data_IF_240488085249
#
_entry.id   IF_240488085249
#
_cell.length_a   1.000
_cell.length_b   1.000
_cell.length_c   1.000
_cell.angle_alpha   90.00
_cell.angle_beta   90.00
_cell.angle_gamma   90.00
#
_symmetry.space_group_name_H-M   'P 1'
#
loop_
_entity.id
_entity.type
_entity.pdbx_description
1 polymer ?
#
# COMPACT_ATOMS: atom_id res chain seq x y z
N UNK A 1 9.92 3.43 0.18
CA UNK A 1 9.61 5.08 0.80
C UNK A 1 10.90 4.55 2.12
N UNK A 2 12.09 5.87 2.24
CA UNK A 2 12.69 5.64 3.38
C UNK A 2 12.54 7.15 4.08
N UNK A 3 12.40 7.13 5.56
CA UNK A 3 12.02 8.53 6.00
C UNK A 3 12.85 8.50 7.22
N UNK A 4 13.66 9.82 7.35
CA UNK A 4 14.23 10.26 8.82
C UNK A 4 13.77 11.41 9.21
N UNK A 5 12.97 12.04 10.33
CA UNK A 5 12.38 13.28 11.21
C UNK A 5 11.66 13.99 10.11
N UNK A 6 12.11 14.62 9.27
CA UNK A 6 11.11 15.74 8.02
C UNK A 6 11.79 15.19 6.82
N UNK A 7 12.57 14.64 6.12
CA UNK A 7 13.03 14.22 5.31
C UNK A 7 12.57 13.01 4.87
N UNK A 8 11.97 12.93 3.57
CA UNK A 8 11.43 11.87 2.81
C UNK A 8 12.25 11.46 1.43
N UNK A 9 12.91 10.23 1.22
CA UNK A 9 13.46 9.91 -0.19
C UNK A 9 12.70 8.69 -0.91
N UNK A 10 12.34 8.87 -1.91
CA UNK A 10 11.93 7.93 -2.72
C UNK A 10 12.58 7.04 -3.64
N UNK A 11 12.83 6.08 -3.62
CA UNK A 11 13.85 5.15 -4.46
C UNK A 11 13.07 3.80 -4.74
N UNK A 12 13.58 3.25 -5.27
CA UNK A 12 13.03 2.01 -5.77
C UNK A 12 14.33 0.86 -5.05
N UNK A 13 14.42 -0.11 -5.18
CA UNK A 13 15.34 -1.31 -5.17
C UNK A 13 14.44 -2.47 -5.31
N UNK A 14 15.21 -3.53 -5.45
CA UNK A 14 15.28 -4.71 -5.96
C UNK A 14 14.71 -5.70 -4.70
N UNK A 15 13.71 -6.63 -4.85
CA UNK A 15 12.90 -7.36 -3.48
C UNK A 15 13.99 -8.17 -3.00
N UNK A 16 15.08 -9.13 -4.10
CA UNK A 16 16.06 -9.57 -3.87
C UNK A 16 17.49 -8.78 -3.79
N UNK A 17 17.46 -7.31 -3.46
CA UNK A 17 19.03 -6.78 -2.64
C UNK A 17 18.69 -7.28 -1.31
N UNK A 18 19.97 -6.66 -0.85
CA UNK A 18 20.18 -6.80 0.64
C UNK A 18 19.84 -5.47 0.94
N UNK A 19 19.25 -5.16 2.43
CA UNK A 19 19.41 -4.09 3.31
C UNK A 19 20.78 -3.22 3.12
N UNK A 20 21.68 -3.76 2.99
CA UNK A 20 22.87 -2.50 2.11
C UNK A 20 22.47 -1.75 1.33
N UNK A 21 21.64 -2.19 0.33
CA UNK A 21 21.58 -1.32 -1.15
C UNK A 21 20.47 -0.41 -1.10
N UNK A 22 20.10 -0.05 -0.24
CA UNK A 22 19.06 1.16 0.47
C UNK A 22 19.98 2.26 1.12
N UNK A 23 20.91 1.54 1.98
CA UNK A 23 22.22 2.52 2.66
C UNK A 23 23.01 3.05 1.81
N UNK A 24 23.60 2.53 0.51
CA UNK A 24 24.42 3.08 -0.24
C UNK A 24 23.17 4.11 -1.24
N UNK A 25 22.11 4.15 -1.30
CA UNK A 25 21.69 5.29 -1.87
C UNK A 25 21.15 6.10 -0.88
N UNK A 26 20.95 5.75 0.61
CA UNK A 26 20.91 7.10 1.51
C UNK A 26 22.51 8.12 1.62
N UNK A 27 23.39 7.20 1.24
CA UNK A 27 24.63 7.62 1.36
C UNK A 27 25.05 8.35 -0.02
N UNK A 28 24.52 8.23 -1.24
CA UNK A 28 24.75 8.96 -2.13
C UNK A 28 24.17 10.01 -2.17
N UNK A 29 22.69 10.66 -1.42
CA UNK A 29 22.01 11.67 -0.80
C UNK A 29 22.10 12.58 0.33
N UNK A 30 22.22 11.76 1.24
CA UNK A 30 22.71 12.51 2.50
C UNK A 30 24.10 12.73 2.94
N UNK A 31 25.13 11.66 2.52
CA UNK A 31 26.57 12.06 2.44
C UNK A 31 27.00 11.24 4.10
N UNK A 32 26.14 10.10 4.50
CA UNK A 32 26.14 9.45 5.36
C UNK A 32 26.68 7.72 5.23
N UNK A 33 27.85 7.36 5.34
CA UNK A 33 28.19 6.18 4.94
C UNK A 33 27.22 5.21 5.60
N UNK A 34 27.54 3.94 5.06
CA UNK A 34 26.17 2.87 5.43
C UNK A 34 26.77 2.15 6.69
N UNK A 35 27.82 1.67 7.16
CA UNK A 35 28.22 0.53 7.61
C UNK A 35 28.30 1.36 9.58
N UNK A 36 28.83 2.37 10.02
CA UNK A 36 28.85 2.70 11.00
C UNK A 36 27.61 3.86 11.36
N UNK A 37 27.30 4.37 10.27
CA UNK A 37 26.43 5.02 10.79
C UNK A 37 25.34 5.54 10.33
N UNK A 38 24.92 3.92 9.76
CA UNK A 38 22.86 3.84 9.09
C UNK A 38 22.99 2.99 9.89
N UNK A 39 21.05 3.43 10.15
CA UNK A 39 19.92 1.81 11.07
C UNK A 39 19.19 2.12 9.82
N UNK A 40 18.44 0.97 9.36
CA UNK A 40 17.42 0.98 8.49
C UNK A 40 16.05 0.42 9.64
N UNK A 41 15.07 0.60 9.32
CA UNK A 41 14.10 0.08 10.79
C UNK A 41 12.77 -0.20 9.19
N UNK A 42 12.11 -1.69 9.79
CA UNK A 42 10.86 -1.48 9.32
C UNK A 42 9.50 -1.58 10.81
N UNK A 43 8.92 -1.00 10.83
CA UNK A 43 8.16 0.08 11.54
C UNK A 43 8.98 -0.07 12.86
N UNK A 44 9.46 -0.81 13.95
CA UNK A 44 10.54 -0.09 15.36
C UNK A 44 11.58 -1.38 14.72
N UNK A 45 11.60 -1.84 13.90
CA UNK A 45 12.38 -3.34 13.72
C UNK A 45 13.68 -3.55 13.28
N UNK A 46 15.27 -3.30 13.42
CA UNK A 46 16.30 -3.38 13.30
C UNK A 46 16.45 -4.06 11.76
N UNK A 47 16.62 -4.04 10.94
CA UNK A 47 17.34 -4.56 9.44
C UNK A 47 18.48 -5.37 9.51
N UNK A 48 18.30 -6.57 9.43
CA UNK A 48 19.80 -6.98 9.17
C UNK A 48 20.77 -7.41 7.99
N UNK A 49 21.27 -6.70 7.95
CA UNK A 49 22.56 -5.78 6.18
C UNK A 49 22.60 -7.25 5.80
N UNK A 50 22.46 -8.66 6.02
CA UNK A 50 22.70 -9.86 5.13
C UNK A 50 21.36 -10.52 4.69
N UNK A 51 20.27 -9.58 5.40
CA UNK A 51 18.90 -10.06 4.74
C UNK A 51 18.68 -9.11 3.11
N UNK A 52 17.43 -9.62 2.80
CA UNK A 52 17.37 -9.35 1.75
C UNK A 52 16.21 -8.45 1.86
N UNK A 53 15.46 -7.30 1.02
CA UNK A 53 14.45 -6.58 1.06
C UNK A 53 12.73 -7.21 1.39
N UNK A 54 13.21 -8.50 0.59
CA UNK A 54 11.78 -9.35 0.46
C UNK A 54 11.66 -10.48 1.98
N UNK A 55 13.08 -10.46 2.42
CA UNK A 55 13.08 -11.33 3.72
C UNK A 55 12.52 -10.66 4.61
N UNK A 56 12.67 -9.06 4.47
CA UNK A 56 12.67 -7.87 5.22
C UNK A 56 11.05 -7.37 5.43
N UNK A 57 10.09 -8.08 4.53
CA UNK A 57 8.76 -8.19 3.92
C UNK A 57 8.31 -6.73 2.86
N UNK A 58 9.37 -6.22 2.47
CA UNK A 58 9.40 -5.30 1.29
C UNK A 58 8.95 -5.92 -0.20
N UNK A 59 8.08 -6.08 -0.25
CA UNK A 59 7.94 -6.90 -1.68
C UNK A 59 6.90 -6.14 -2.36
N UNK A 60 7.11 -6.62 -3.44
CA UNK A 60 5.86 -5.71 -5.18
C UNK A 60 4.40 -5.45 -4.19
N UNK A 61 4.00 -6.40 -3.96
CA UNK A 61 2.51 -6.17 -3.29
C UNK A 61 2.48 -5.14 -2.10
N UNK A 62 2.99 -4.75 -1.22
CA UNK A 62 3.33 -4.38 0.06
C UNK A 62 4.52 -3.28 0.06
N UNK A 63 5.07 -3.00 -0.78
CA UNK A 63 6.21 -1.85 -0.75
C UNK A 63 5.80 -0.83 -2.31
N UNK A 64 4.40 -0.62 -1.89
CA UNK A 64 4.07 0.44 -3.11
C UNK A 64 4.10 2.15 -2.55
N UNK A 65 3.65 3.20 -3.15
CA UNK A 65 3.92 4.53 -3.22
C UNK A 65 3.31 4.59 -1.67
N UNK A 66 1.67 4.32 -1.29
CA UNK A 66 1.24 4.35 -0.13
C UNK A 66 1.41 3.45 1.01
N UNK A 67 2.54 2.42 0.92
CA UNK A 67 2.85 1.30 2.00
C UNK A 67 3.44 1.46 2.93
N UNK A 68 4.20 0.96 3.81
CA UNK A 68 5.00 1.32 4.96
C UNK A 68 6.54 1.30 4.60
N UNK A 69 6.86 2.45 5.66
CA UNK A 69 8.05 3.23 5.18
C UNK A 69 9.59 2.25 5.73
N UNK A 70 10.30 2.41 5.30
CA UNK A 70 11.37 2.73 6.24
C UNK A 70 12.10 3.16 6.80
N UNK A 71 12.56 3.23 7.82
CA UNK A 71 12.69 4.62 8.82
C UNK A 71 14.33 4.14 8.72
N UNK A 72 14.78 5.62 8.97
CA UNK A 72 16.12 5.46 9.28
C UNK A 72 16.52 6.36 10.27
N UNK A 73 17.72 6.35 10.82
CA UNK A 73 18.26 6.73 12.16
C UNK A 73 20.06 6.98 11.73
N UNK A 74 20.38 7.85 12.60
CA UNK A 74 22.09 7.70 12.08
C UNK A 74 22.40 7.78 13.35
N UNK A 75 24.01 7.59 12.94
CA UNK A 75 24.80 7.71 14.33
C UNK A 75 25.43 9.03 14.34
N UNK A 76 25.11 9.38 15.83
CA UNK A 76 25.64 10.70 16.16
C UNK A 76 26.70 10.51 17.24
N UNK A 77 27.77 10.88 17.32
CA UNK A 77 28.88 10.75 18.20
C UNK A 77 29.10 8.89 18.22
N UNK A 78 28.92 8.84 19.88
CA UNK A 78 29.19 7.50 20.13
C UNK A 78 28.06 6.81 19.87
N UNK A 79 26.93 7.35 19.64
CA UNK A 79 25.54 6.23 19.79
C UNK A 79 24.22 7.18 18.25
N UNK A 80 23.73 5.46 18.45
CA UNK A 80 22.48 6.29 17.30
C UNK A 80 21.42 7.00 17.78
N UNK A 81 21.04 7.78 17.19
CA UNK A 81 20.07 8.63 17.19
C UNK A 81 18.48 7.82 17.48
N UNK A 82 17.38 8.02 18.55
CA UNK A 82 16.28 6.94 18.56
C UNK A 82 15.35 7.26 16.91
N UNK A 83 14.84 6.38 16.71
CA UNK A 83 14.36 6.05 15.54
C UNK A 83 13.09 7.28 15.62
N UNK A 84 13.15 8.58 14.81
CA UNK A 84 12.12 9.75 14.84
C UNK A 84 11.79 10.02 13.67
N UNK A 85 10.58 9.66 13.32
CA UNK A 85 9.78 10.44 12.12
C UNK A 85 8.62 10.84 12.28
N UNK A 86 8.67 12.05 11.45
CA UNK A 86 7.63 13.51 11.91
C UNK A 86 6.79 12.74 11.24
N UNK A 87 5.26 13.10 11.61
CA UNK A 87 4.11 12.67 10.51
C UNK A 87 4.01 13.66 10.01
N UNK A 88 2.70 13.28 8.53
CA UNK A 88 2.79 13.95 7.60
C UNK A 88 1.86 14.59 8.19
N UNK A 89 1.50 16.01 7.68
CA UNK A 89 0.20 16.79 8.14
C UNK A 89 -1.19 16.28 7.89
N UNK A 90 -2.25 16.12 8.58
CA UNK A 90 -3.59 15.75 8.24
C UNK A 90 -4.24 16.30 7.23
N UNK A 91 -5.33 16.02 6.78
CA UNK A 91 -5.80 16.05 5.39
C UNK A 91 -6.96 17.61 6.35
N UNK A 92 -7.35 18.29 6.11
CA UNK A 92 -8.63 19.09 6.20
C UNK A 92 -9.59 18.35 6.10
N UNK A 93 -10.68 18.76 6.95
CA UNK A 93 -12.03 18.49 6.89
C UNK A 93 -12.63 18.59 5.53
N UNK A 94 -13.38 17.18 5.75
CA UNK A 94 -14.34 17.31 3.89
C UNK A 94 -15.49 18.54 4.19
N UNK A 95 -15.59 19.40 3.02
CA UNK A 95 -16.77 20.16 2.64
C UNK A 95 -17.70 19.05 3.04
N UNK A 96 -19.23 20.27 3.36
CA UNK A 96 -20.43 19.79 3.56
C UNK A 96 -21.13 19.33 1.97
N UNK A 97 -20.66 19.52 0.99
CA UNK A 97 -20.82 19.62 -0.24
C UNK A 97 -20.55 17.83 -0.58
N UNK A 98 -19.37 17.92 -0.14
CA UNK A 98 -18.38 16.38 -0.69
C UNK A 98 -19.15 15.18 0.61
N UNK A 99 -19.89 15.57 1.82
CA UNK A 99 -20.04 14.83 2.74
C UNK A 99 -21.13 13.69 2.45
N UNK A 100 -21.47 12.24 2.30
CA UNK A 100 -22.35 11.43 1.85
C UNK A 100 -23.50 12.16 1.93
N UNK A 101 -24.53 12.33 1.13
CA UNK A 101 -25.94 12.39 1.96
C UNK A 101 -26.74 11.36 2.39
N UNK A 102 -26.97 11.97 4.10
CA UNK A 102 -27.60 10.83 3.88
C UNK A 102 -28.87 10.66 2.92
N UNK A 103 -28.88 9.38 2.09
CA UNK A 103 -30.52 9.50 1.49
C UNK A 103 -31.51 8.58 2.10
N UNK A 104 -31.84 9.16 3.33
CA UNK A 104 -33.09 9.43 3.93
C UNK A 104 -33.83 10.60 4.22
N UNK A 105 -34.50 10.31 2.84
CA UNK A 105 -36.57 11.07 2.53
C UNK A 105 -36.36 10.20 1.20
N UNK A 106 -36.79 9.62 0.42
CA UNK A 106 -38.64 9.65 1.34
C UNK A 106 -39.06 8.11 0.76
N UNK A 107 -39.26 7.20 1.93
CA UNK A 107 -40.67 6.53 1.84
C UNK A 107 -41.45 7.07 1.60
N UNK A 108 -42.11 7.43 0.27
CA UNK A 108 -43.48 7.82 0.21
C UNK A 108 -43.77 7.25 -0.72
N UNK A 109 -45.03 5.99 -0.49
CA UNK A 109 -46.52 5.66 -0.93
C UNK A 109 -46.32 6.35 -2.30
N UNK A 110 -46.20 6.08 -3.11
CA UNK A 110 -47.16 6.79 -4.62
C UNK A 110 -47.09 5.83 -5.40
N UNK A 111 -48.71 4.97 -5.03
CA UNK A 111 -49.33 4.27 -6.32
C UNK A 111 -49.34 4.97 -7.95
N UNK A 112 -48.51 4.79 -8.67
CA UNK A 112 -48.74 5.71 -9.69
C UNK A 112 -48.78 4.23 -11.05
N UNK A 113 -50.08 3.48 -10.85
CA UNK A 113 -50.14 2.39 -11.91
C UNK A 113 -50.21 3.06 -13.18
N UNK A 114 -48.97 3.00 -13.95
CA UNK A 114 -48.92 2.93 -15.55
C UNK A 114 -48.48 1.84 -16.35
N UNK A 115 -49.45 1.29 -16.96
CA UNK A 115 -49.30 0.13 -18.40
C UNK A 115 -48.24 -0.55 -18.48
N UNK A 116 -49.00 -2.13 -19.22
CA UNK A 116 -47.89 -3.17 -19.59
C UNK A 116 -46.87 -2.92 -20.36
N UNK A 117 -45.78 -2.52 -19.94
CA UNK A 117 -44.41 -3.24 -20.93
C UNK A 117 -44.54 -4.51 -20.99
N UNK A 118 -44.61 -5.05 -22.33
CA UNK A 118 -44.78 -6.32 -22.21
C UNK A 118 -43.19 -7.08 -22.29
N UNK A 119 -42.51 -8.01 -20.85
CA UNK A 119 -41.52 -8.53 -21.00
C UNK A 119 -41.05 -9.35 -21.63
N UNK A 120 -40.33 -9.68 -22.35
CA UNK A 120 -39.62 -10.74 -23.56
C UNK A 120 -38.93 -11.83 -21.97
N UNK A 121 -39.48 -13.13 -22.24
CA UNK A 121 -38.71 -14.26 -21.68
C UNK A 121 -37.08 -14.41 -22.12
N UNK A 122 -35.97 -14.00 -21.14
CA UNK A 122 -34.78 -14.75 -21.38
C UNK A 122 -34.81 -16.24 -21.76
N UNK A 123 -33.96 -16.32 -22.93
CA UNK A 123 -33.99 -17.95 -23.28
C UNK A 123 -33.32 -18.75 -22.43
N UNK A 124 -33.48 -19.70 -21.66
CA UNK A 124 -32.86 -20.27 -20.98
C UNK A 124 -31.91 -21.41 -21.22
N UNK A 125 -30.81 -21.45 -20.69
CA UNK A 125 -29.06 -21.68 -20.80
C UNK A 125 -29.49 -23.40 -20.81
N UNK A 126 -29.51 -24.37 -21.51
CA UNK A 126 -29.72 -25.65 -21.27
C UNK A 126 -28.32 -26.14 -21.23
N UNK A 127 -27.56 -26.07 -19.53
CA UNK A 127 -26.32 -26.84 -19.55
C UNK A 127 -26.61 -28.04 -19.34
N UNK A 128 -26.13 -29.05 -20.86
CA UNK A 128 -25.83 -30.59 -21.12
C UNK A 128 -24.50 -30.69 -20.18
N UNK A 129 -24.78 -32.12 -19.53
CA UNK A 129 -23.70 -32.87 -18.79
C UNK A 129 -22.78 -33.85 -19.61
N UNK A 130 -21.48 -34.03 -19.40
CA UNK A 130 -20.82 -34.84 -19.58
C UNK A 130 -20.54 -36.29 -20.09
N UNK A 131 -21.91 -36.19 -20.73
CA UNK A 131 -21.79 -38.34 -21.62
C UNK A 131 -21.92 -38.11 -22.71
N UNK A 132 -20.67 -38.15 -24.02
CA UNK A 132 -20.85 -39.02 -24.97
C UNK A 132 -19.20 -38.62 -25.37
N UNK A 133 -18.48 -40.22 -24.47
CA UNK A 133 -17.22 -40.49 -25.28
C UNK A 133 -17.82 -41.71 -25.57
N UNK A 134 -17.60 -41.85 -27.05
CA UNK A 134 -17.42 -43.40 -27.70
C UNK A 134 -16.33 -42.61 -29.52
N UNK A 135 -15.29 -43.03 -29.67
CA UNK A 135 -14.51 -43.74 -30.27
C UNK A 135 -15.23 -43.64 -31.91
N UNK A 136 -14.49 -43.21 -33.02
CA UNK A 136 -13.90 -43.98 -34.12
C UNK A 136 -12.88 -42.93 -34.29
#
# INVERSE_FOLDING_TARGET
>A
MIRLHKTTIFTDAKESSTVFKPKRIVEGILKRPPDEQQRLYRDDQLLEEGTTLGECGFTSQTAGPQAPTVGLAFREDAAFEALRIEPFSSSPGRPDVMKPQDSGDSANEQAVQRGPYRAHPRPKTHSLSKEDLTVK
#
